data_IF_466337756338
#
_entry.id   IF_466337756338
#
_cell.length_a   1.000
_cell.length_b   1.000
_cell.length_c   1.000
_cell.angle_alpha   90.00
_cell.angle_beta   90.00
_cell.angle_gamma   90.00
#
_symmetry.space_group_name_H-M   'P 1'
#
loop_
_entity.id
_entity.type
_entity.pdbx_description
1 polymer ?
#
# COMPACT_ATOMS: atom_id res chain seq x y z
N UNK A 1 -15.62 -2.06 -5.00
CA UNK A 1 -15.08 -3.21 -6.53
C UNK A 1 -14.71 -4.23 -6.47
N UNK A 2 -15.05 -4.84 -7.44
CA UNK A 2 -15.51 -6.09 -8.01
C UNK A 2 -14.66 -6.72 -8.79
N UNK A 3 -14.75 -8.00 -9.64
CA UNK A 3 -13.65 -8.32 -10.14
C UNK A 3 -13.77 -7.41 -11.78
N UNK A 4 -14.38 -6.90 -11.84
CA UNK A 4 -14.07 -6.29 -13.37
C UNK A 4 -13.85 -4.42 -13.42
N UNK A 5 -13.49 -4.29 -12.00
CA UNK A 5 -12.44 -3.63 -11.88
C UNK A 5 -11.32 -2.91 -12.74
N UNK A 6 -11.85 -1.75 -13.69
CA UNK A 6 -11.25 -0.97 -14.68
C UNK A 6 -11.87 -1.94 -15.75
N UNK A 7 -12.14 -2.79 -16.04
CA UNK A 7 -12.53 -3.49 -17.04
C UNK A 7 -14.16 -3.32 -18.06
N UNK A 8 -14.00 -2.33 -18.75
CA UNK A 8 -15.34 -1.82 -19.20
C UNK A 8 -15.77 -2.61 -20.20
N UNK A 9 -15.32 -3.41 -20.90
CA UNK A 9 -15.24 -4.47 -22.24
C UNK A 9 -15.45 -5.78 -22.09
N UNK A 10 -15.95 -6.39 -22.82
CA UNK A 10 -15.51 -8.19 -22.85
C UNK A 10 -14.74 -8.85 -23.02
N UNK A 11 -14.19 -7.87 -24.16
CA UNK A 11 -12.43 -7.68 -24.56
C UNK A 11 -11.38 -8.23 -23.43
N UNK A 12 -11.86 -6.62 -22.78
CA UNK A 12 -10.38 -6.21 -21.45
C UNK A 12 -10.62 -7.86 -20.16
N UNK A 13 -11.81 -7.93 -19.79
CA UNK A 13 -12.66 -9.03 -19.46
C UNK A 13 -11.63 -10.32 -19.24
N UNK A 14 -11.94 -10.65 -21.04
CA UNK A 14 -11.29 -11.58 -21.51
C UNK A 14 -9.46 -11.50 -21.50
N UNK A 15 -8.96 -10.71 -21.91
CA UNK A 15 -7.62 -10.46 -22.11
C UNK A 15 -6.92 -10.75 -20.69
N UNK A 16 -7.79 -9.67 -19.04
CA UNK A 16 -7.23 -9.83 -17.86
C UNK A 16 -7.46 -11.20 -17.20
N UNK A 17 -8.28 -11.74 -17.00
CA UNK A 17 -9.16 -13.17 -16.60
C UNK A 17 -8.28 -14.32 -17.30
N UNK A 18 -8.13 -14.60 -18.43
CA UNK A 18 -8.20 -15.44 -19.10
C UNK A 18 -6.55 -15.94 -19.00
N UNK A 19 -5.91 -14.32 -19.44
CA UNK A 19 -4.45 -14.28 -19.62
C UNK A 19 -3.47 -13.35 -18.67
N UNK A 20 -3.54 -12.30 -18.42
CA UNK A 20 -2.84 -11.79 -17.44
C UNK A 20 -2.79 -11.47 -16.05
N UNK A 21 -3.69 -12.12 -15.53
CA UNK A 21 -4.21 -12.29 -14.18
C UNK A 21 -3.09 -13.71 -13.44
N UNK A 22 -2.84 -14.23 -14.67
CA UNK A 22 -2.10 -15.64 -13.85
C UNK A 22 -0.97 -15.81 -14.29
N UNK A 23 -0.10 -14.44 -14.78
CA UNK A 23 1.12 -14.52 -14.74
C UNK A 23 1.77 -14.03 -14.00
N UNK A 24 2.93 -14.54 -13.84
CA UNK A 24 4.00 -13.78 -12.69
C UNK A 24 4.35 -12.53 -12.53
N UNK A 25 4.76 -11.94 -11.13
CA UNK A 25 4.92 -10.74 -11.01
C UNK A 25 6.33 -10.48 -11.27
N UNK A 26 7.08 -9.24 -12.51
CA UNK A 26 8.29 -9.19 -12.43
C UNK A 26 8.65 -7.81 -11.81
N UNK A 27 9.17 -7.62 -10.85
CA UNK A 27 9.24 -6.33 -9.76
C UNK A 27 10.44 -6.05 -9.77
N UNK A 28 10.82 -5.45 -11.34
CA UNK A 28 12.80 -5.32 -12.06
C UNK A 28 13.50 -4.03 -10.75
N UNK A 29 12.30 -3.55 -10.64
CA UNK A 29 12.64 -2.18 -9.64
C UNK A 29 11.35 -1.84 -8.49
N UNK A 30 12.02 -2.02 -7.43
CA UNK A 30 11.58 -1.44 -6.05
C UNK A 30 12.53 -0.85 -5.13
N UNK A 31 11.82 -0.38 -4.00
CA UNK A 31 12.60 0.19 -2.97
C UNK A 31 12.36 -0.70 -1.64
N UNK A 32 11.69 -2.50 -2.11
CA UNK A 32 11.34 -2.89 -0.82
C UNK A 32 13.13 -3.15 -0.31
N UNK A 33 12.77 -2.86 1.45
CA UNK A 33 13.86 -3.35 2.55
C UNK A 33 14.64 -4.37 2.33
N UNK A 34 15.95 -5.05 1.50
CA UNK A 34 16.23 -6.54 1.68
C UNK A 34 16.12 -6.71 2.98
N UNK A 35 16.66 -6.48 4.05
CA UNK A 35 16.56 -6.85 5.34
C UNK A 35 15.06 -7.20 5.80
N UNK A 36 14.44 -6.80 5.89
CA UNK A 36 13.07 -7.22 5.60
C UNK A 36 12.68 -8.38 5.34
N UNK A 37 12.75 -8.64 3.91
CA UNK A 37 12.86 -9.80 2.81
C UNK A 37 13.55 -10.63 3.85
N UNK A 38 15.24 -10.86 3.97
CA UNK A 38 15.78 -11.57 4.81
C UNK A 38 15.58 -12.22 6.20
N UNK A 39 14.88 -11.46 6.75
CA UNK A 39 14.33 -11.93 8.14
C UNK A 39 12.43 -12.48 7.85
N UNK A 40 12.17 -12.42 7.07
CA UNK A 40 10.47 -12.84 7.12
C UNK A 40 10.03 -11.77 7.55
N UNK A 41 10.33 -9.90 8.12
CA UNK A 41 9.82 -9.23 8.84
C UNK A 41 8.14 -9.62 9.24
N UNK A 42 7.93 -9.32 10.50
CA UNK A 42 6.55 -9.70 10.67
C UNK A 42 6.09 -8.05 11.24
N UNK A 43 5.19 -7.72 10.63
CA UNK A 43 4.81 -6.10 10.97
C UNK A 43 3.94 -6.80 12.20
N UNK A 44 3.83 -5.75 13.44
CA UNK A 44 3.89 -5.19 14.34
C UNK A 44 1.94 -4.84 14.62
N UNK A 45 1.34 -3.81 13.30
CA UNK A 45 0.16 -3.63 13.30
C UNK A 45 0.21 -3.71 11.64
N UNK A 46 -1.24 -3.08 11.31
CA UNK A 46 -1.96 -2.49 9.85
C UNK A 46 -0.86 -1.24 9.62
N UNK A 47 -0.62 -0.39 11.01
CA UNK A 47 -0.11 1.08 10.81
C UNK A 47 1.27 0.67 10.07
N UNK A 48 2.16 0.17 10.74
CA UNK A 48 3.10 -0.19 10.57
C UNK A 48 3.26 -0.28 9.02
N UNK A 49 2.86 -1.72 8.72
CA UNK A 49 2.76 -1.62 6.90
C UNK A 49 2.37 -0.65 5.98
N UNK A 50 1.32 -0.01 6.78
CA UNK A 50 0.71 0.74 5.28
C UNK A 50 0.87 2.06 5.75
N UNK A 51 1.49 3.07 6.67
CA UNK A 51 1.58 3.94 6.80
C UNK A 51 3.19 4.21 7.13
N UNK A 52 3.88 3.67 7.09
CA UNK A 52 5.22 3.92 7.07
C UNK A 52 6.15 3.90 5.19
N UNK A 53 5.42 4.25 4.56
CA UNK A 53 6.10 4.00 3.49
C UNK A 53 5.11 4.49 2.24
N UNK A 54 5.86 4.71 1.27
CA UNK A 54 5.48 5.34 -0.06
C UNK A 54 5.01 6.70 0.14
N UNK A 55 4.56 7.34 1.08
CA UNK A 55 4.81 8.78 1.39
C UNK A 55 3.04 9.71 0.87
N UNK A 56 2.62 9.39 0.03
CA UNK A 56 1.60 9.35 -0.67
C UNK A 56 0.40 9.81 0.60
N UNK A 57 0.12 8.69 1.45
CA UNK A 57 -0.60 8.86 2.77
C UNK A 57 -0.39 9.81 3.39
N UNK A 58 0.50 10.53 3.75
CA UNK A 58 1.31 11.96 4.50
C UNK A 58 0.62 12.72 3.42
N UNK A 59 1.07 13.02 2.25
CA UNK A 59 0.66 13.73 1.45
C UNK A 59 -0.96 14.11 1.73
N UNK A 60 -1.41 13.27 1.41
CA UNK A 60 -2.31 13.24 1.61
C UNK A 60 -3.27 13.67 3.29
N UNK A 61 -2.65 13.15 4.13
CA UNK A 61 -3.17 13.80 5.52
C UNK A 61 -2.86 15.40 5.90
N UNK A 62 -1.89 15.39 5.20
CA UNK A 62 -1.13 17.14 5.52
C UNK A 62 -1.90 17.73 4.71
N UNK A 63 -2.55 17.35 3.20
CA UNK A 63 -3.70 18.18 2.41
C UNK A 63 -4.57 18.32 2.80
N UNK A 64 -5.25 17.10 3.71
CA UNK A 64 -6.74 17.95 4.37
C UNK A 64 -6.28 18.14 6.27
N UNK A 65 -5.43 18.51 6.25
CA UNK A 65 -4.89 19.60 7.61
C UNK A 65 -5.06 18.44 8.77
N UNK A 66 -4.58 17.03 8.62
CA UNK A 66 -4.07 16.38 9.55
C UNK A 66 -2.64 16.85 10.11
N UNK A 67 -2.90 17.08 11.58
CA UNK A 67 -1.65 17.53 12.25
C UNK A 67 -0.17 16.57 11.70
N UNK A 68 1.24 17.15 11.42
CA UNK A 68 1.99 16.56 11.46
C UNK A 68 2.29 15.49 12.78
N UNK A 69 2.21 15.65 13.60
CA UNK A 69 2.43 14.67 14.74
C UNK A 69 1.83 12.78 14.65
N UNK A 70 0.50 12.91 13.24
CA UNK A 70 -0.20 11.75 13.21
C UNK A 70 0.45 11.08 11.66
N UNK A 71 1.34 12.14 11.12
CA UNK A 71 1.86 11.77 10.02
C UNK A 71 2.98 11.24 10.01
N UNK A 72 4.16 11.69 11.14
CA UNK A 72 5.50 11.17 11.01
C UNK A 72 5.79 11.47 12.82
N UNK A 73 4.85 11.79 13.35
CA UNK A 73 4.97 12.00 15.44
C UNK A 73 5.91 10.78 15.51
N UNK A 74 6.72 10.67 16.28
CA UNK A 74 7.13 9.57 17.45
C UNK A 74 6.39 9.16 18.69
N UNK A 75 5.38 10.31 19.29
CA UNK A 75 4.84 10.56 20.72
C UNK A 75 3.56 9.94 20.16
N UNK A 76 2.86 9.39 19.07
CA UNK A 76 1.92 8.87 18.77
C UNK A 76 1.74 7.37 18.48
N UNK A 77 0.69 6.54 18.91
CA UNK A 77 0.65 4.96 18.82
C UNK A 77 0.52 4.82 17.09
N UNK A 78 0.41 3.79 16.71
CA UNK A 78 0.00 2.95 15.58
C UNK A 78 -1.04 3.16 15.14
N UNK A 79 -2.39 2.76 16.51
CA UNK A 79 -3.66 3.40 16.35
C UNK A 79 -4.41 4.64 16.28
N UNK A 80 -3.47 5.63 17.24
CA UNK A 80 -3.83 7.19 17.15
C UNK A 80 -3.56 7.78 14.98
N UNK A 81 -2.60 6.96 14.90
CA UNK A 81 -2.00 7.45 13.26
C UNK A 81 -3.06 6.88 12.54
N UNK A 82 -3.55 5.25 13.14
CA UNK A 82 -4.88 5.02 11.73
C UNK A 82 -6.23 5.30 12.15
N UNK A 83 -6.53 6.10 12.64
CA UNK A 83 -7.76 6.33 13.12
C UNK A 83 -8.30 8.22 12.74
N UNK A 84 -7.32 8.57 12.32
CA UNK A 84 -6.72 9.84 11.64
C UNK A 84 -6.67 9.95 10.02
#
# INVERSE_FOLDING_TARGET
MDENFLLQTETARKLYHEHAAKLPIIDYHCHLNPQMIANDHKFKSITEVWLSGDHYKWRAMRTNGVDERYCTGKDTSDWEKFEK
#
